data_IF_436511399146
#
_entry.id   IF_436511399146
#
_cell.length_a   1.000
_cell.length_b   1.000
_cell.length_c   1.000
_cell.angle_alpha   90.00
_cell.angle_beta   90.00
_cell.angle_gamma   90.00
#
_symmetry.space_group_name_H-M   'P 1'
#
loop_
_entity.id
_entity.type
_entity.pdbx_description
1 polymer ?
#
# COMPACT_ATOMS: atom_id res chain seq x y z
N UNK A 1 -62.85 23.52 -2.35
CA UNK A 1 -62.07 24.88 -2.80
C UNK A 1 -61.08 23.99 -3.54
N UNK A 2 -61.08 23.41 -5.12
CA UNK A 2 -60.00 23.13 -5.87
C UNK A 2 -58.74 24.13 -6.22
N UNK A 3 -57.70 23.54 -5.53
CA UNK A 3 -56.86 24.33 -6.16
C UNK A 3 -55.79 23.81 -6.91
N UNK A 4 -55.37 24.56 -8.39
CA UNK A 4 -54.70 23.41 -9.47
C UNK A 4 -53.59 23.93 -9.25
N UNK A 5 -52.83 22.54 -9.59
CA UNK A 5 -51.21 22.46 -10.10
C UNK A 5 -50.35 23.14 -11.39
N UNK A 6 -50.03 23.89 -11.33
CA UNK A 6 -49.44 24.77 -12.23
C UNK A 6 -48.22 23.75 -13.25
N UNK A 7 -49.22 23.20 -14.25
CA UNK A 7 -48.06 22.44 -15.33
C UNK A 7 -46.90 23.37 -16.20
N UNK A 8 -46.11 22.50 -16.53
CA UNK A 8 -44.57 23.35 -16.44
C UNK A 8 -44.28 22.11 -18.16
N UNK A 9 -44.38 23.23 -19.22
CA UNK A 9 -44.15 22.71 -20.69
C UNK A 9 -42.48 21.99 -20.94
N UNK A 10 -43.17 20.21 -21.99
CA UNK A 10 -41.74 19.35 -22.04
C UNK A 10 -40.66 20.51 -23.01
N UNK A 11 -39.79 21.00 -22.43
CA UNK A 11 -38.97 21.50 -23.86
C UNK A 11 -37.98 20.54 -24.41
N UNK A 12 -38.41 20.34 -25.54
CA UNK A 12 -37.38 19.43 -26.59
C UNK A 12 -36.10 19.16 -26.40
N UNK A 13 -35.54 17.81 -26.72
CA UNK A 13 -34.80 17.07 -27.51
C UNK A 13 -33.31 17.71 -27.47
N UNK A 14 -32.60 17.90 -27.06
CA UNK A 14 -31.00 18.56 -27.69
C UNK A 14 -30.49 17.17 -27.77
N UNK A 15 -30.11 17.15 -29.08
CA UNK A 15 -29.42 16.06 -29.87
C UNK A 15 -27.84 16.51 -29.47
N UNK A 16 -27.29 16.16 -28.36
CA UNK A 16 -25.60 16.09 -28.14
C UNK A 16 -24.66 15.07 -29.07
N UNK A 17 -23.93 15.66 -29.92
CA UNK A 17 -23.17 15.65 -31.14
C UNK A 17 -21.82 15.22 -30.09
N UNK A 18 -21.40 14.05 -30.22
CA UNK A 18 -20.01 13.39 -29.85
C UNK A 18 -18.88 14.61 -30.05
N UNK A 19 -18.08 14.82 -29.05
CA UNK A 19 -16.73 15.28 -29.79
C UNK A 19 -15.58 14.23 -30.01
N UNK A 20 -15.10 14.90 -31.32
CA UNK A 20 -13.77 13.72 -31.61
C UNK A 20 -12.45 13.23 -30.81
N UNK A 21 -12.58 12.45 -30.58
CA UNK A 21 -11.46 11.99 -29.79
C UNK A 21 -9.96 12.58 -30.19
N UNK A 22 -9.62 13.40 -29.46
CA UNK A 22 -7.90 13.64 -29.30
C UNK A 22 -7.24 12.81 -29.71
N UNK A 23 -6.27 12.31 -30.25
CA UNK A 23 -5.32 11.77 -30.32
C UNK A 23 -4.27 11.94 -29.89
N UNK A 24 -3.06 11.21 -28.93
CA UNK A 24 -2.06 11.57 -28.38
C UNK A 24 -0.74 11.07 -29.52
N UNK A 25 -0.39 12.06 -30.03
CA UNK A 25 0.73 11.66 -31.27
C UNK A 25 2.47 11.59 -30.32
N UNK A 26 2.97 11.02 -30.53
CA UNK A 26 4.40 11.26 -30.15
C UNK A 26 4.91 10.91 -28.80
N UNK A 27 5.30 9.17 -28.62
CA UNK A 27 6.21 8.79 -27.61
C UNK A 27 6.79 7.13 -28.24
N UNK A 28 6.91 7.00 -29.22
CA UNK A 28 7.16 5.61 -29.45
C UNK A 28 8.71 5.20 -28.82
N UNK A 29 8.34 4.61 -28.14
CA UNK A 29 9.42 3.68 -27.34
C UNK A 29 9.47 2.51 -28.08
N UNK A 30 9.97 2.27 -28.65
CA UNK A 30 10.27 0.66 -29.42
C UNK A 30 10.47 -0.49 -28.18
N UNK A 31 9.32 -0.88 -27.78
CA UNK A 31 9.46 -1.95 -26.81
C UNK A 31 9.11 -2.78 -28.47
N UNK A 32 10.08 -4.01 -28.50
CA UNK A 32 10.55 -5.14 -29.37
C UNK A 32 9.61 -5.71 -28.30
N UNK A 33 8.44 -6.64 -28.67
CA UNK A 33 8.24 -7.86 -28.39
C UNK A 33 9.39 -8.86 -28.11
N UNK A 34 9.12 -9.63 -26.92
CA UNK A 34 10.02 -10.74 -26.66
C UNK A 34 9.73 -12.01 -27.35
N UNK A 35 10.92 -12.27 -27.67
CA UNK A 35 11.13 -13.13 -28.50
C UNK A 35 10.08 -14.89 -28.32
N UNK A 36 9.40 -15.37 -29.01
CA UNK A 36 8.45 -16.08 -28.46
C UNK A 36 9.39 -17.77 -27.94
N UNK A 37 10.65 -17.34 -27.92
CA UNK A 37 11.61 -18.40 -27.41
C UNK A 37 12.24 -17.53 -25.61
N UNK A 38 12.10 -16.84 -25.35
CA UNK A 38 13.07 -16.23 -23.96
C UNK A 38 12.52 -17.13 -23.02
N UNK A 39 13.24 -18.35 -22.64
CA UNK A 39 13.12 -18.82 -21.23
C UNK A 39 12.90 -17.99 -20.40
N UNK A 40 12.11 -18.71 -19.44
CA UNK A 40 11.53 -17.67 -18.16
C UNK A 40 13.20 -17.70 -17.37
N UNK A 41 13.88 -17.79 -17.72
CA UNK A 41 15.39 -17.52 -16.63
C UNK A 41 15.84 -16.12 -17.73
N UNK A 42 15.49 -16.32 -18.66
CA UNK A 42 15.59 -14.68 -19.23
C UNK A 42 14.96 -13.73 -18.95
N UNK A 43 13.65 -13.62 -18.50
CA UNK A 43 13.27 -13.51 -18.01
C UNK A 43 12.96 -12.25 -17.15
N UNK A 44 13.63 -13.68 -15.98
CA UNK A 44 14.25 -13.65 -14.55
C UNK A 44 15.52 -12.56 -14.94
N UNK A 45 16.40 -12.83 -15.73
CA UNK A 45 17.60 -12.07 -15.76
C UNK A 45 17.09 -10.84 -15.91
N UNK A 46 16.48 -10.21 -17.05
CA UNK A 46 15.75 -9.03 -17.11
C UNK A 46 15.21 -8.50 -16.15
N UNK A 47 14.64 -8.58 -15.59
CA UNK A 47 13.75 -7.85 -14.19
C UNK A 47 15.09 -7.84 -13.26
N UNK A 48 15.37 -8.87 -12.95
CA UNK A 48 16.93 -8.70 -12.25
C UNK A 48 17.75 -7.40 -13.08
N UNK A 49 17.75 -7.19 -14.13
CA UNK A 49 19.09 -6.45 -14.61
C UNK A 49 18.61 -4.96 -14.17
N UNK A 50 16.66 -4.54 -14.33
CA UNK A 50 15.93 -3.42 -14.31
C UNK A 50 16.08 -3.52 -12.45
N UNK A 51 16.19 -4.44 -11.98
CA UNK A 51 16.49 -3.74 -10.10
C UNK A 51 17.58 -3.14 -9.71
N UNK A 52 18.65 -3.13 -10.79
CA UNK A 52 19.73 -2.18 -10.33
C UNK A 52 19.55 -0.59 -11.09
N UNK A 53 18.48 -0.50 -10.94
CA UNK A 53 17.79 0.82 -11.54
C UNK A 53 16.53 0.98 -10.60
N UNK A 54 15.55 0.24 -10.14
CA UNK A 54 14.82 0.55 -8.96
C UNK A 54 15.63 0.09 -7.57
N UNK A 55 15.77 1.17 -6.86
CA UNK A 55 16.38 1.38 -5.28
C UNK A 55 15.19 0.25 -5.37
N UNK A 56 15.68 -1.19 -4.20
CA UNK A 56 14.80 -1.83 -3.51
C UNK A 56 14.73 -1.36 -2.06
N UNK A 57 14.25 -0.38 -1.69
CA UNK A 57 14.88 -0.13 -0.11
C UNK A 57 13.77 -1.03 0.82
N UNK A 58 12.85 -2.03 0.15
CA UNK A 58 12.39 -3.14 0.94
C UNK A 58 13.19 -4.32 1.06
N UNK A 59 14.46 -4.47 -0.09
CA UNK A 59 15.19 -5.43 0.00
C UNK A 59 13.93 -7.10 -0.90
N UNK A 60 12.57 -6.86 -0.65
CA UNK A 60 12.22 -8.25 -1.27
C UNK A 60 12.17 -8.82 -2.82
N UNK A 61 12.81 -8.10 -3.21
CA UNK A 61 13.86 -8.81 -4.51
C UNK A 61 14.53 -9.67 -4.24
N UNK A 62 15.76 -9.62 -3.04
CA UNK A 62 16.15 -10.21 -3.26
C UNK A 62 16.13 -11.69 -2.55
N UNK A 63 16.75 -12.83 -2.11
CA UNK A 63 16.49 -13.63 -2.08
C UNK A 63 16.65 -13.96 -0.33
N UNK A 64 15.53 -14.78 0.45
CA UNK A 64 15.65 -14.76 2.33
C UNK A 64 16.80 -14.82 2.71
N UNK A 65 17.86 -15.92 2.55
CA UNK A 65 19.34 -15.30 3.22
C UNK A 65 19.77 -14.34 3.04
N UNK A 66 19.55 -13.35 1.89
CA UNK A 66 19.92 -12.37 1.91
C UNK A 66 19.37 -10.87 2.46
N UNK A 67 17.61 -10.90 2.66
CA UNK A 67 16.86 -10.18 3.07
C UNK A 67 16.78 -10.63 4.81
N UNK A 68 17.42 -11.27 5.27
CA UNK A 68 17.87 -12.12 6.79
C UNK A 68 19.17 -11.47 6.97
N UNK A 69 20.22 -11.45 6.07
CA UNK A 69 21.10 -10.74 6.46
C UNK A 69 21.25 -9.20 6.80
N UNK A 70 20.44 -8.64 5.83
CA UNK A 70 19.94 -7.13 5.73
C UNK A 70 19.08 -6.66 7.29
N UNK A 71 18.53 -7.57 7.68
CA UNK A 71 17.42 -7.19 8.68
C UNK A 71 18.15 -7.43 10.10
N UNK A 72 19.03 -8.28 9.59
CA UNK A 72 19.91 -8.84 11.20
C UNK A 72 20.16 -7.45 11.71
N UNK A 73 20.97 -6.19 11.60
CA UNK A 73 21.14 -5.28 12.76
C UNK A 73 19.67 -4.61 12.89
N UNK A 74 18.56 -4.60 12.28
CA UNK A 74 17.31 -4.22 12.86
C UNK A 74 16.93 -4.43 13.86
N UNK A 75 16.40 -3.51 14.37
CA UNK A 75 15.26 -3.81 15.83
C UNK A 75 13.98 -4.31 15.49
N UNK A 76 13.28 -5.00 16.80
CA UNK A 76 12.50 -5.94 16.14
C UNK A 76 11.09 -5.33 15.74
N UNK A 77 10.89 -3.91 15.72
CA UNK A 77 9.90 -2.85 15.41
C UNK A 77 10.22 -3.25 13.40
N UNK A 78 11.52 -2.43 13.36
CA UNK A 78 12.25 -2.21 12.03
C UNK A 78 12.09 -3.36 11.82
N UNK A 79 12.02 -4.83 11.83
CA UNK A 79 12.03 -5.88 11.08
C UNK A 79 10.49 -5.77 10.05
N UNK A 80 9.22 -5.02 11.42
CA UNK A 80 8.39 -5.40 10.43
C UNK A 80 7.66 -4.29 10.16
N UNK A 81 7.87 -3.16 10.55
CA UNK A 81 7.30 -1.82 10.22
C UNK A 81 8.21 -0.95 8.87
N UNK A 82 9.61 -1.60 8.95
CA UNK A 82 10.62 -1.22 8.07
C UNK A 82 11.79 0.04 8.64
N UNK A 83 12.80 0.05 8.28
CA UNK A 83 13.47 1.25 8.60
C UNK A 83 13.86 2.14 7.22
N UNK A 84 14.04 3.15 7.53
CA UNK A 84 14.58 4.54 6.53
C UNK A 84 15.77 4.37 5.73
N UNK A 85 15.52 4.18 4.46
CA UNK A 85 16.51 4.30 3.78
C UNK A 85 16.25 4.80 2.27
N UNK A 86 17.34 5.77 2.14
CA UNK A 86 17.34 6.40 0.80
C UNK A 86 17.24 8.22 1.85
N UNK A 87 16.96 9.11 0.15
CA UNK A 87 17.17 10.87 0.72
C UNK A 87 15.88 11.19 1.27
N UNK A 88 15.60 11.21 2.29
CA UNK A 88 14.31 11.41 3.12
C UNK A 88 13.53 12.76 2.76
N UNK A 89 12.93 12.35 1.48
CA UNK A 89 12.01 13.52 1.47
C UNK A 89 10.62 13.10 1.68
N UNK A 90 10.06 13.88 3.20
CA UNK A 90 9.03 13.76 3.53
C UNK A 90 8.13 14.75 2.77
N UNK A 91 7.09 14.95 2.64
CA UNK A 91 6.18 16.07 2.22
C UNK A 91 6.24 17.31 2.44
N UNK A 92 6.66 17.19 3.69
CA UNK A 92 6.62 18.56 4.91
C UNK A 92 8.04 18.80 5.32
N UNK A 93 9.71 18.10 4.49
CA UNK A 93 10.35 18.97 4.65
C UNK A 93 11.29 18.52 5.76
N UNK A 94 10.52 17.71 6.68
CA UNK A 94 10.94 17.23 8.04
C UNK A 94 12.28 15.92 7.62
N UNK A 95 12.76 15.90 6.68
CA UNK A 95 14.33 14.59 6.75
C UNK A 95 14.39 14.18 8.52
N UNK A 96 13.80 12.77 7.98
CA UNK A 96 14.45 11.79 9.60
C UNK A 96 15.82 11.33 9.67
N UNK A 97 16.84 12.88 8.85
CA UNK A 97 18.31 11.95 8.50
C UNK A 97 18.93 11.24 10.14
N UNK A 98 18.68 12.08 11.45
CA UNK A 98 19.23 10.66 12.71
C UNK A 98 18.62 9.31 12.54
N UNK A 99 17.45 8.65 11.83
CA UNK A 99 17.48 7.78 12.18
C UNK A 99 17.67 7.08 10.92
N UNK A 100 18.38 7.45 9.82
CA UNK A 100 18.65 6.91 8.17
C UNK A 100 20.04 6.00 8.66
N UNK A 101 20.11 4.94 7.82
CA UNK A 101 20.60 3.47 8.00
C UNK A 101 20.70 2.76 9.45
N UNK A 102 20.23 3.27 10.56
CA UNK A 102 20.71 3.06 12.13
C UNK A 102 19.55 1.93 11.93
N UNK A 103 18.79 1.11 11.30
CA UNK A 103 18.03 -0.23 12.02
C UNK A 103 17.02 0.13 12.49
N UNK A 104 16.62 1.78 12.89
CA UNK A 104 15.62 1.99 13.65
C UNK A 104 14.55 2.48 12.74
N UNK A 105 13.44 1.94 13.66
CA UNK A 105 11.87 2.47 12.89
C UNK A 105 11.63 3.83 13.44
N UNK A 106 10.70 4.66 12.82
CA UNK A 106 10.31 5.80 13.41
C UNK A 106 9.27 5.56 14.26
N UNK A 107 8.93 4.16 14.55
CA UNK A 107 8.02 3.70 16.11
C UNK A 107 8.92 3.48 17.49
N UNK A 108 10.84 3.44 17.17
CA UNK A 108 11.23 2.48 17.91
C UNK A 108 11.59 3.90 18.88
N UNK A 109 11.51 3.89 20.30
CA UNK A 109 11.88 5.14 20.85
C UNK A 109 13.63 5.33 21.13
N UNK A 110 13.98 6.02 20.97
CA UNK A 110 15.38 6.40 20.83
C UNK A 110 15.88 6.38 22.60
N UNK A 111 17.03 5.25 22.53
CA UNK A 111 17.64 5.17 24.41
C UNK A 111 18.08 6.86 25.13
N UNK A 112 17.48 6.99 26.47
CA UNK A 112 18.16 7.63 27.34
C UNK A 112 19.55 7.80 27.15
N UNK A 113 20.29 9.07 27.89
CA UNK A 113 21.61 8.98 27.94
C UNK A 113 21.82 7.88 29.28
N UNK A 114 22.80 7.26 28.95
CA UNK A 114 23.38 6.02 30.41
C UNK A 114 23.88 7.33 31.08
N UNK A 115 23.89 6.72 32.57
CA UNK A 115 24.37 7.03 33.30
C UNK A 115 26.26 7.16 33.47
N UNK A 116 26.52 7.79 33.48
CA UNK A 116 28.10 7.58 33.00
C UNK A 116 28.23 9.00 32.05
N UNK A 117 27.46 9.26 30.58
CA UNK A 117 27.88 9.87 29.48
C UNK A 117 28.39 10.94 29.80
N UNK A 118 28.94 11.54 29.00
CA UNK A 118 29.91 12.82 28.95
C UNK A 118 28.90 13.83 28.86
N UNK A 119 28.78 15.60 29.37
CA UNK A 119 27.97 16.15 29.27
C UNK A 119 27.55 16.35 27.44
N UNK A 120 28.51 16.71 26.50
CA UNK A 120 28.53 16.52 25.28
C UNK A 120 27.88 15.53 24.40
N UNK A 121 27.99 14.77 24.91
CA UNK A 121 27.45 13.13 24.69
C UNK A 121 25.37 13.28 24.93
N UNK A 122 25.55 13.21 26.41
CA UNK A 122 24.27 13.66 27.08
C UNK A 122 23.28 14.77 26.21
N UNK A 123 23.98 15.92 25.85
CA UNK A 123 23.38 17.18 25.04
C UNK A 123 22.97 16.50 23.59
N UNK A 124 23.94 15.76 23.33
CA UNK A 124 23.33 15.46 21.75
C UNK A 124 22.36 13.98 21.69
N UNK A 125 22.52 13.43 22.46
CA UNK A 125 21.42 12.36 22.30
C UNK A 125 20.28 12.83 23.02
N UNK A 126 20.40 13.88 23.90
CA UNK A 126 18.37 14.54 24.03
C UNK A 126 17.84 15.47 22.73
N UNK A 127 18.99 16.28 22.50
CA UNK A 127 18.82 16.67 20.85
C UNK A 127 18.15 15.53 19.75
N UNK A 128 18.69 14.97 19.88
CA UNK A 128 18.39 13.54 18.97
C UNK A 128 16.77 13.24 19.44
N UNK A 129 16.54 13.01 20.69
CA UNK A 129 15.42 12.52 21.35
C UNK A 129 14.02 13.36 21.11
N UNK A 130 14.60 15.05 20.61
CA UNK A 130 13.91 16.30 20.58
C UNK A 130 13.25 16.35 19.25
N UNK A 131 14.41 15.73 18.47
CA UNK A 131 14.15 15.70 16.75
C UNK A 131 13.20 14.67 16.58
N UNK A 132 13.61 13.90 17.42
CA UNK A 132 12.71 12.17 17.02
C UNK A 132 11.36 12.38 17.08
N UNK A 133 11.09 12.88 18.21
CA UNK A 133 9.65 13.16 19.25
C UNK A 133 8.87 13.81 17.82
N UNK A 134 9.66 15.04 17.73
CA UNK A 134 8.70 15.67 16.88
C UNK A 134 8.46 15.34 15.28
N UNK A 135 9.28 14.51 14.95
CA UNK A 135 8.76 13.94 13.69
C UNK A 135 8.02 12.22 13.81
N UNK A 136 7.85 11.59 15.18
CA UNK A 136 6.97 11.17 15.45
C UNK A 136 5.56 11.54 15.66
N UNK A 137 5.71 13.04 16.24
CA UNK A 137 4.38 14.33 16.23
C UNK A 137 3.78 14.24 15.03
N UNK A 138 4.56 14.60 14.12
CA UNK A 138 4.47 15.06 12.75
C UNK A 138 3.48 13.84 12.19
N UNK A 139 3.77 12.76 11.95
CA UNK A 139 3.37 11.60 11.59
C UNK A 139 2.51 10.82 12.49
N UNK A 140 2.30 10.59 13.11
CA UNK A 140 1.42 9.68 14.19
C UNK A 140 -0.09 10.88 15.12
N UNK A 141 0.27 12.53 14.07
CA UNK A 141 -1.03 13.23 14.36
C UNK A 141 -1.18 13.75 15.78
N UNK A 142 0.06 14.04 16.53
CA UNK A 142 0.28 14.67 17.87
C UNK A 142 0.54 13.87 18.99
N UNK A 143 0.68 12.65 18.66
CA UNK A 143 1.40 11.51 19.62
C UNK A 143 2.83 11.07 19.32
N UNK A 144 3.29 10.17 19.94
CA UNK A 144 4.73 9.90 20.30
C UNK A 144 4.21 8.48 20.67
N UNK A 145 5.49 7.58 19.77
CA UNK A 145 5.08 5.71 19.91
C UNK A 145 5.44 5.39 21.01
N UNK A 146 5.21 5.79 21.96
CA UNK A 146 5.40 5.76 23.54
C UNK A 146 4.05 5.77 24.46
N UNK A 147 3.51 7.20 23.93
CA UNK A 147 1.78 7.54 23.94
C UNK A 147 1.04 6.39 23.18
N UNK A 148 1.16 5.95 21.95
CA UNK A 148 0.50 4.86 21.43
C UNK A 148 0.61 3.62 22.10
N UNK A 149 1.73 3.20 22.68
CA UNK A 149 1.89 2.48 23.28
C UNK A 149 1.20 1.95 24.77
N UNK A 150 1.78 3.23 25.42
CA UNK A 150 0.89 3.41 26.79
C UNK A 150 -0.83 3.63 26.59
N UNK A 151 -1.33 3.87 25.68
CA UNK A 151 -3.08 3.80 25.10
C UNK A 151 -2.91 2.66 24.94
N UNK A 152 -2.71 1.66 24.48
CA UNK A 152 -2.70 0.02 23.56
C UNK A 152 -2.83 0.42 22.46
N UNK A 153 -2.74 1.39 21.50
CA UNK A 153 -3.38 1.29 19.96
C UNK A 153 -2.51 0.81 18.99
N UNK A 154 -1.61 0.06 19.87
CA UNK A 154 -0.27 -0.50 18.31
C UNK A 154 -0.56 -1.59 18.15
N UNK A 155 -1.49 -2.26 17.52
CA UNK A 155 -1.25 -3.70 16.89
C UNK A 155 0.21 -4.42 17.27
N UNK A 156 1.32 -4.02 16.98
CA UNK A 156 2.37 -4.69 17.72
C UNK A 156 2.62 -5.32 18.69
N UNK A 157 1.98 -4.36 19.66
CA UNK A 157 2.65 -4.95 20.99
C UNK A 157 1.61 -6.27 21.61
N UNK A 158 0.24 -5.85 20.87
CA UNK A 158 -0.78 -7.28 20.76
C UNK A 158 0.30 -8.39 20.35
N UNK A 159 0.76 -9.75 20.68
CA UNK A 159 1.43 -10.92 20.86
C UNK A 159 0.10 -12.05 20.74
N UNK A 160 -0.75 -11.81 21.29
CA UNK A 160 -2.26 -12.49 21.45
C UNK A 160 -2.54 -12.78 20.33
N UNK A 161 -2.12 -14.18 19.87
CA UNK A 161 -2.90 -14.60 18.58
C UNK A 161 -4.23 -14.67 18.68
N UNK A 162 -4.87 -14.74 17.68
CA UNK A 162 -6.35 -13.94 17.25
C UNK A 162 -7.02 -15.34 17.41
N UNK A 163 -7.91 -15.24 18.27
CA UNK A 163 -8.39 -16.57 18.50
C UNK A 163 -9.25 -17.00 17.64
N UNK A 164 -8.81 -18.31 16.97
CA UNK A 164 -9.77 -18.96 15.96
C UNK A 164 -9.40 -18.11 14.48
N UNK A 165 -9.27 -18.23 13.20
CA UNK A 165 -9.31 -18.21 11.85
C UNK A 165 -10.98 -17.99 12.12
N UNK A 166 -11.51 -16.60 11.71
CA UNK A 166 -13.28 -16.88 11.57
C UNK A 166 -13.61 -17.64 10.18
N UNK A 167 -14.28 -18.76 10.45
CA UNK A 167 -14.54 -19.32 9.52
C UNK A 167 -15.14 -18.68 8.55
N UNK A 168 -14.70 -17.60 7.90
CA UNK A 168 -15.41 -16.96 7.12
C UNK A 168 -14.94 -17.40 5.42
N UNK A 169 -16.21 -18.07 4.91
CA UNK A 169 -16.71 -18.34 3.80
C UNK A 169 -16.64 -17.27 2.98
N UNK A 170 -15.81 -17.31 1.82
CA UNK A 170 -15.29 -16.60 0.48
C UNK A 170 -16.61 -16.57 -0.19
N UNK A 171 -17.27 -15.38 -0.39
CA UNK A 171 -18.32 -14.99 -1.12
C UNK A 171 -17.91 -15.63 -2.52
N UNK A 172 -18.80 -16.11 -3.16
CA UNK A 172 -19.89 -16.71 -4.78
C UNK A 172 -18.60 -15.90 -5.85
N UNK A 173 -18.49 -14.75 -5.60
CA UNK A 173 -18.24 -13.83 -6.48
C UNK A 173 -17.01 -13.33 -6.99
N UNK A 174 -16.27 -14.05 -5.52
CA UNK A 174 -14.51 -14.01 -5.41
C UNK A 174 -14.05 -15.34 -5.57
N UNK A 175 -14.81 -16.47 -5.89
CA UNK A 175 -14.03 -17.81 -5.82
C UNK A 175 -13.30 -18.07 -7.18
N UNK A 176 -12.29 -18.60 -7.20
CA UNK A 176 -10.97 -18.63 -7.74
C UNK A 176 -11.32 -19.34 -9.08
N UNK A 177 -12.82 -19.96 -9.34
CA UNK A 177 -13.07 -19.86 -11.32
C UNK A 177 -13.34 -19.03 -11.50
N UNK A 178 -13.81 -17.51 -10.81
CA UNK A 178 -13.95 -16.48 -11.65
C UNK A 178 -12.83 -15.54 -11.66
N UNK A 179 -11.66 -15.85 -11.34
CA UNK A 179 -10.36 -15.37 -11.80
C UNK A 179 -9.70 -15.44 -13.06
N UNK A 180 -9.13 -14.60 -13.55
CA UNK A 180 -8.49 -14.32 -15.23
C UNK A 180 -7.48 -15.66 -14.79
N UNK A 181 -7.15 -16.54 -15.96
CA UNK A 181 -6.59 -17.92 -15.72
C UNK A 181 -5.52 -17.05 -16.39
N UNK A 182 -3.97 -17.59 -16.59
CA UNK A 182 -3.16 -17.27 -17.47
C UNK A 182 -3.57 -17.51 -19.00
N UNK A 183 -3.46 -18.90 -19.66
CA UNK A 183 -4.45 -18.85 -20.55
C UNK A 183 -5.60 -17.68 -21.19
N UNK A 184 -6.64 -17.12 -20.19
CA UNK A 184 -7.52 -16.04 -20.49
C UNK A 184 -6.76 -14.57 -20.65
N UNK A 185 -5.36 -14.54 -20.14
CA UNK A 185 -4.98 -13.17 -20.25
C UNK A 185 -5.01 -12.73 -22.01
N UNK A 186 -5.40 -11.31 -21.87
CA UNK A 186 -4.93 -10.65 -23.53
C UNK A 186 -4.01 -10.89 -24.06
N UNK A 187 -3.20 -11.36 -25.38
CA UNK A 187 -1.66 -11.19 -25.42
C UNK A 187 -1.29 -9.77 -25.42
N UNK A 188 -1.65 -8.94 -25.31
CA UNK A 188 -1.08 -7.58 -24.75
C UNK A 188 -0.60 -7.76 -23.24
N UNK A 189 -1.68 -7.80 -22.68
CA UNK A 189 -0.94 -8.38 -21.05
C UNK A 189 -0.21 -9.81 -20.69
N UNK A 190 0.77 -9.45 -20.58
CA UNK A 190 1.51 -10.50 -19.72
C UNK A 190 1.61 -10.48 -18.26
N UNK A 191 0.92 -11.68 -17.73
CA UNK A 191 1.07 -12.17 -16.36
C UNK A 191 2.54 -11.25 -15.82
N UNK A 192 2.66 -10.90 -14.59
CA UNK A 192 3.95 -10.35 -14.11
C UNK A 192 4.38 -11.44 -12.94
N UNK A 193 5.54 -11.95 -13.29
CA UNK A 193 5.92 -12.54 -13.04
C UNK A 193 6.55 -12.38 -11.22
N UNK A 194 6.35 -13.84 -10.50
CA UNK A 194 6.66 -13.59 -8.98
C UNK A 194 7.98 -13.63 -9.05
N UNK A 195 8.17 -12.30 -7.68
CA UNK A 195 9.54 -11.87 -7.32
C UNK A 195 10.23 -12.85 -6.43
N UNK A 196 11.72 -12.76 -6.14
CA UNK A 196 12.23 -13.18 -5.06
C UNK A 196 12.26 -15.05 -4.98
N UNK A 197 11.47 -15.74 -3.89
CA UNK A 197 11.80 -17.39 -3.89
C UNK A 197 10.31 -17.97 -4.05
N UNK A 198 9.68 -17.27 -4.83
CA UNK A 198 8.57 -17.97 -5.54
C UNK A 198 8.45 -18.18 -6.74
N UNK A 199 7.98 -19.18 -7.24
CA UNK A 199 8.43 -19.76 -8.53
C UNK A 199 6.94 -19.08 -8.99
N UNK A 200 6.97 -18.92 -10.30
CA UNK A 200 5.55 -18.75 -11.30
C UNK A 200 5.14 -17.22 -11.82
N UNK A 201 3.64 -17.04 -12.14
CA UNK A 201 3.23 -16.02 -12.05
C UNK A 201 2.38 -15.28 -11.18
N UNK A 202 2.21 -14.02 -10.99
CA UNK A 202 1.20 -13.74 -10.09
C UNK A 202 0.28 -13.75 -10.56
N UNK A 203 -0.84 -14.67 -10.68
CA UNK A 203 -2.00 -15.55 -10.87
C UNK A 203 -2.87 -16.14 -10.10
N UNK A 204 -4.25 -16.18 -9.57
CA UNK A 204 -4.75 -16.60 -8.91
C UNK A 204 -4.74 -18.26 -8.86
N UNK A 205 -4.39 -18.58 -9.78
CA UNK A 205 -4.40 -20.30 -10.55
C UNK A 205 -2.95 -20.78 -9.49
N UNK A 206 -1.88 -20.24 -9.27
CA UNK A 206 -0.57 -20.34 -8.70
C UNK A 206 -1.06 -20.31 -6.91
N UNK A 207 -1.08 -21.81 -6.26
CA UNK A 207 -1.32 -21.59 -4.92
C UNK A 207 -0.72 -20.40 -3.70
N UNK A 208 0.15 -20.20 -4.37
CA UNK A 208 1.60 -19.27 -3.58
C UNK A 208 0.57 -17.58 -3.40
N UNK A 209 0.00 -17.36 -4.93
CA UNK A 209 -0.83 -16.50 -5.21
C UNK A 209 -1.94 -16.72 -4.10
N UNK A 210 -2.55 -17.37 -4.27
CA UNK A 210 -3.92 -17.96 -3.34
C UNK A 210 -3.73 -17.62 -2.07
N UNK A 211 -3.09 -18.06 -1.90
CA UNK A 211 -2.49 -18.20 0.20
C UNK A 211 -2.17 -16.71 0.24
N UNK A 212 -1.77 -15.80 -0.61
CA UNK A 212 -1.66 -14.56 0.03
C UNK A 212 -2.56 -13.97 -0.27
N UNK A 213 -3.64 -14.10 -1.24
CA UNK A 213 -4.49 -13.19 -1.50
C UNK A 213 -5.98 -13.34 -0.78
N UNK A 214 -6.25 -14.80 -0.46
CA UNK A 214 -7.47 -15.42 0.47
C UNK A 214 -8.16 -14.39 1.59
N UNK A 215 -6.91 -14.18 2.72
CA UNK A 215 -7.36 -13.27 3.53
C UNK A 215 -7.80 -12.31 3.15
N UNK A 216 -7.26 -11.57 2.27
CA UNK A 216 -7.99 -10.55 1.95
C UNK A 216 -9.20 -10.70 1.14
N UNK A 217 -10.15 -11.75 0.73
CA UNK A 217 -11.00 -11.95 0.13
C UNK A 217 -11.98 -12.25 1.26
N UNK A 218 -11.94 -13.19 2.27
CA UNK A 218 -12.18 -13.58 3.43
C UNK A 218 -12.84 -11.86 3.87
N UNK A 219 -12.10 -11.30 4.16
CA UNK A 219 -12.11 -9.76 4.84
C UNK A 219 -13.30 -9.06 3.56
N UNK A 220 -13.45 -9.21 2.56
CA UNK A 220 -13.84 -8.52 1.63
C UNK A 220 -15.00 -8.93 1.53
N UNK A 221 -15.31 -10.28 1.48
CA UNK A 221 -16.30 -11.64 1.69
C UNK A 221 -17.28 -10.62 2.92
N UNK A 222 -16.58 -10.82 4.16
CA UNK A 222 -17.51 -9.72 5.24
C UNK A 222 -17.57 -9.24 5.33
N UNK A 223 -17.52 -7.89 4.34
CA UNK A 223 -17.72 -6.52 4.40
C UNK A 223 -19.21 -6.97 3.72
N UNK A 224 -19.06 -7.53 2.15
CA UNK A 224 -20.44 -7.65 1.47
C UNK A 224 -21.10 -8.51 2.22
N UNK A 225 -21.15 -9.41 3.23
CA UNK A 225 -22.39 -9.95 3.30
C UNK A 225 -22.73 -9.60 4.40
N UNK A 226 -22.35 -8.58 5.19
CA UNK A 226 -22.86 -7.52 6.59
C UNK A 226 -22.66 -5.87 5.63
N UNK A 227 -23.17 -5.30 4.55
CA UNK A 227 -23.12 -4.34 4.41
C UNK A 227 -24.09 -3.52 5.38
N UNK A 228 -25.05 -3.87 6.02
CA UNK A 228 -25.85 -3.55 7.26
C UNK A 228 -24.68 -3.01 8.43
N UNK A 229 -24.21 -3.81 8.85
CA UNK A 229 -23.47 -3.13 9.75
C UNK A 229 -22.06 -1.79 9.59
N UNK A 230 -21.93 -1.71 8.18
CA UNK A 230 -21.06 -0.73 7.63
C UNK A 230 -21.69 1.11 7.46
N UNK A 231 -21.77 1.59 7.99
CA UNK A 231 -22.85 2.61 8.28
C UNK A 231 -22.14 3.86 6.43
N UNK A 232 -21.12 3.79 6.19
CA UNK A 232 -20.17 3.93 4.74
C UNK A 232 -20.67 3.67 3.63
N UNK A 233 -21.47 2.08 3.90
CA UNK A 233 -22.06 1.41 3.15
C UNK A 233 -23.97 1.79 2.79
N UNK A 234 -24.40 2.09 3.81
CA UNK A 234 -25.78 2.82 3.80
C UNK A 234 -25.35 4.38 3.39
N UNK A 235 -24.44 4.73 3.90
CA UNK A 235 -24.67 6.19 2.93
C UNK A 235 -24.26 6.36 1.53
N UNK A 236 -22.96 5.08 1.42
CA UNK A 236 -22.96 4.64 -0.36
C UNK A 236 -24.32 5.01 -1.10
N UNK A 237 -25.15 3.74 -0.41
CA UNK A 237 -26.50 3.60 -1.16
C UNK A 237 -27.43 4.87 -1.05
N UNK A 238 -27.65 5.35 -0.13
CA UNK A 238 -28.69 6.43 0.18
C UNK A 238 -28.57 7.64 0.79
N UNK A 239 -27.10 7.98 0.54
CA UNK A 239 -26.62 9.01 0.80
C UNK A 239 -27.10 10.07 -0.24
N UNK A 240 -27.41 11.29 0.38
CA UNK A 240 -27.62 12.63 -0.99
C UNK A 240 -26.65 12.68 -1.69
N UNK A 241 -26.69 12.70 -2.94
CA UNK A 241 -25.54 12.89 -4.27
C UNK A 241 -25.38 14.47 -4.18
N UNK A 242 -24.34 14.50 -3.62
CA UNK A 242 -23.62 16.27 -4.04
C UNK A 242 -22.16 16.30 -5.17
N UNK A 243 -22.58 17.29 -5.93
CA UNK A 243 -21.90 17.03 -7.11
C UNK A 243 -20.45 18.06 -5.88
N UNK A 244 -19.52 17.75 -6.32
CA UNK A 244 -18.30 18.10 -5.59
C UNK A 244 -17.62 19.31 -6.75
N UNK A 245 -18.35 20.34 -6.85
CA UNK A 245 -17.21 21.42 -7.45
C UNK A 245 -15.70 21.60 -7.89
N UNK A 246 -15.11 21.30 -8.34
CA UNK A 246 -13.63 21.04 -8.26
C UNK A 246 -13.85 22.84 -8.49
N UNK A 247 -12.15 22.89 -7.42
CA UNK A 247 -12.31 24.24 -7.27
C UNK A 247 -11.29 25.16 -8.33
N UNK A 248 -11.61 26.04 -8.78
CA UNK A 248 -11.23 26.91 -9.98
C UNK A 248 -9.67 26.89 -10.14
N UNK A 249 -9.14 26.31 -11.21
CA UNK A 249 -7.55 26.25 -11.09
C UNK A 249 -7.04 27.90 -10.80
N UNK A 250 -6.51 28.01 -9.77
CA UNK A 250 -5.63 29.43 -9.89
C UNK A 250 -4.44 29.67 -10.59
#
# INVERSE_FOLDING_TARGET
>A
MSASLPSVPLGSASTYSRPPLLSPTRGLVSSRSPSPDATLSDLAKKASYNSKRSFDPTGLLQPRAKRQARVAKWTDIAKIYGHYIGPGINEDGLAEDHLRNTGKSGLTPLPTPEVGATAAESQNILARKLEHEKSQRARLRGFTAAELLDMEVLAYFDKDPMPDEPTIVIHPAFQLSNWVTQNSLPKHRGAVPLLGEYDGLWVAENPAVWAMIEPSLKLASLILTNPHTNAWFDALLYGVYTEIKNPDPK
#
